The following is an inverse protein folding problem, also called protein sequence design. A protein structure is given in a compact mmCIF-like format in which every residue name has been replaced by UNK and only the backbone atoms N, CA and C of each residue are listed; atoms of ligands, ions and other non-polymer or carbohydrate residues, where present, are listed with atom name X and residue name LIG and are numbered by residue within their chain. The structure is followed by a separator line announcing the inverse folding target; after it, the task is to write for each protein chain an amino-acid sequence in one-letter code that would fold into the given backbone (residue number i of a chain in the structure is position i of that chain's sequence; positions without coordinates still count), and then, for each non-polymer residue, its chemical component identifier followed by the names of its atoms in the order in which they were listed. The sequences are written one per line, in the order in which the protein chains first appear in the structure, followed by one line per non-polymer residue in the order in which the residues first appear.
data_IF_178085705690
#
_entry.id   IF_178085705690
#
_cell.length_a   1.000
_cell.length_b   1.000
_cell.length_c   1.000
_cell.angle_alpha   90.00
_cell.angle_beta   90.00
_cell.angle_gamma   90.00
#
_symmetry.space_group_name_H-M   'P 1'
#
loop_
_entity.id
_entity.type
_entity.pdbx_description
1 polymer ?
#
# COMPACT_ATOMS: atom_id res chain seq x y z
N UNK A 1 8.46 -33.41 -0.92
CA UNK A 1 9.60 -32.02 -1.54
C UNK A 1 9.68 -32.75 -3.30
N UNK A 2 8.79 -31.96 -4.37
CA UNK A 2 8.66 -31.90 -5.45
C UNK A 2 10.03 -31.04 -5.94
N UNK A 3 10.62 -31.60 -6.86
CA UNK A 3 11.83 -31.23 -7.68
C UNK A 3 11.87 -29.87 -7.81
N UNK A 4 12.38 -28.86 -7.04
CA UNK A 4 13.21 -27.91 -7.58
C UNK A 4 13.65 -27.98 -9.18
N UNK A 5 13.11 -27.46 -10.19
CA UNK A 5 13.90 -27.35 -11.52
C UNK A 5 14.79 -25.51 -10.98
N UNK A 6 16.47 -26.33 -11.25
CA UNK A 6 17.19 -25.29 -11.35
C UNK A 6 17.41 -24.72 -12.82
N UNK A 7 17.68 -23.52 -13.31
CA UNK A 7 17.95 -23.18 -14.71
C UNK A 7 19.26 -23.45 -15.26
N UNK A 8 19.34 -24.50 -15.85
CA UNK A 8 20.29 -24.97 -16.53
C UNK A 8 21.38 -26.01 -15.33
N UNK A 9 21.18 -27.00 -14.19
CA UNK A 9 22.05 -27.75 -14.11
C UNK A 9 20.95 -28.81 -12.81
N UNK A 10 21.68 -29.98 -12.72
CA UNK A 10 21.11 -30.78 -11.70
C UNK A 10 21.85 -30.79 -10.40
N UNK A 11 22.59 -30.02 -9.98
CA UNK A 11 23.30 -29.74 -8.99
C UNK A 11 23.11 -28.59 -7.79
N UNK A 12 23.26 -28.85 -6.81
CA UNK A 12 22.68 -27.97 -5.09
C UNK A 12 24.31 -27.15 -5.34
N UNK A 13 24.94 -26.87 -5.88
CA UNK A 13 26.29 -26.29 -5.68
C UNK A 13 26.12 -25.17 -6.86
N UNK A 14 24.96 -24.54 -7.44
CA UNK A 14 24.76 -23.45 -7.94
C UNK A 14 24.05 -22.62 -7.13
N UNK A 15 25.36 -21.05 -6.76
CA UNK A 15 24.44 -20.10 -6.63
C UNK A 15 24.49 -19.06 -7.94
N UNK A 16 23.27 -18.91 -7.98
CA UNK A 16 22.72 -18.11 -9.01
C UNK A 16 22.66 -16.44 -8.19
N UNK A 17 23.29 -15.60 -8.38
CA UNK A 17 22.66 -14.04 -8.34
C UNK A 17 22.70 -13.10 -9.38
N UNK A 18 21.94 -11.85 -9.31
CA UNK A 18 21.87 -11.00 -9.78
C UNK A 18 23.15 -9.68 -9.06
N UNK A 19 24.18 -9.60 -9.82
CA UNK A 19 25.22 -8.48 -9.82
C UNK A 19 25.01 -7.20 -10.51
N UNK A 20 24.50 -6.45 -9.92
CA UNK A 20 24.28 -4.93 -11.06
C UNK A 20 26.02 -4.43 -10.40
N UNK A 21 26.42 -4.42 -11.48
CA UNK A 21 28.12 -3.67 -11.27
C UNK A 21 28.86 -3.97 -12.43
N UNK A 22 30.12 -3.07 -12.67
CA UNK A 22 30.93 -2.66 -12.99
C UNK A 22 32.45 -3.70 -12.83
N UNK A 23 33.04 -4.29 -13.20
CA UNK A 23 34.78 -5.16 -13.06
C UNK A 23 35.74 -4.16 -13.91
N UNK A 24 36.65 -3.23 -13.40
CA UNK A 24 37.51 -2.44 -14.04
C UNK A 24 38.86 -3.27 -14.22
N UNK A 25 38.72 -3.78 -15.27
CA UNK A 25 39.96 -5.22 -15.22
C UNK A 25 41.28 -4.66 -15.16
N UNK A 26 41.70 -3.60 -15.98
CA UNK A 26 42.93 -3.32 -15.85
C UNK A 26 43.52 -2.57 -14.44
N UNK A 27 42.34 -1.87 -13.36
CA UNK A 27 42.47 -1.88 -12.17
C UNK A 27 42.29 -2.69 -11.01
N UNK A 28 41.98 -3.71 -11.24
CA UNK A 28 41.22 -4.94 -10.55
C UNK A 28 40.18 -4.61 -9.51
N UNK A 29 39.52 -3.18 -10.16
CA UNK A 29 38.60 -2.90 -9.24
C UNK A 29 37.06 -3.46 -9.23
N UNK A 30 36.47 -3.75 -8.45
CA UNK A 30 35.12 -4.37 -8.48
C UNK A 30 34.19 -3.35 -7.77
N UNK A 31 33.67 -2.68 -8.87
CA UNK A 31 32.42 -1.82 -8.27
C UNK A 31 30.71 -2.17 -8.45
N UNK A 32 30.63 -2.73 -6.98
CA UNK A 32 29.14 -3.28 -7.27
C UNK A 32 27.76 -2.14 -6.74
N UNK A 33 27.80 -1.72 -7.53
CA UNK A 33 26.22 -1.10 -7.21
C UNK A 33 25.31 -1.13 -5.86
N UNK A 34 25.51 -0.42 -4.69
CA UNK A 34 24.48 0.06 -3.83
C UNK A 34 23.65 0.83 -5.23
N UNK A 35 22.14 1.04 -5.25
CA UNK A 35 21.97 1.89 -6.07
C UNK A 35 20.77 2.75 -5.42
N UNK A 36 21.73 4.02 -5.43
CA UNK A 36 21.14 5.41 -4.86
C UNK A 36 21.14 6.41 -5.49
N UNK A 37 21.85 6.48 -6.49
CA UNK A 37 21.90 7.90 -7.52
C UNK A 37 21.21 8.18 -9.19
N UNK A 38 21.11 7.36 -9.41
CA UNK A 38 20.43 7.27 -10.63
C UNK A 38 19.46 6.73 -10.87
N UNK A 39 18.58 7.10 -11.53
CA UNK A 39 16.75 7.14 -11.98
C UNK A 39 16.75 5.53 -12.45
N UNK A 40 17.46 5.51 -14.26
CA UNK A 40 17.13 4.35 -14.71
C UNK A 40 17.26 2.98 -14.22
N UNK A 41 18.11 3.50 -12.96
CA UNK A 41 18.20 1.72 -12.43
C UNK A 41 17.91 1.28 -11.35
N UNK A 42 17.51 2.70 -10.68
CA UNK A 42 16.09 2.62 -9.75
C UNK A 42 14.61 1.97 -10.27
N UNK A 43 14.60 2.36 -11.01
CA UNK A 43 13.39 2.00 -12.35
C UNK A 43 13.48 0.42 -12.23
N UNK A 44 14.41 0.23 -12.94
CA UNK A 44 15.07 -1.55 -13.80
C UNK A 44 14.83 -2.13 -12.38
N UNK A 45 15.21 -1.85 -10.89
CA UNK A 45 15.41 -2.45 -9.46
C UNK A 45 13.72 -2.83 -9.29
N UNK A 46 13.13 -1.41 -9.40
CA UNK A 46 11.74 -1.61 -8.75
C UNK A 46 11.02 -2.49 -10.13
N UNK A 47 11.03 -2.04 -10.98
CA UNK A 47 10.14 -2.70 -12.03
C UNK A 47 10.09 -4.30 -11.69
N UNK A 48 11.13 -4.42 -11.57
CA UNK A 48 11.73 -6.31 -11.18
C UNK A 48 10.92 -6.55 -9.71
N UNK A 49 10.60 -5.85 -9.11
CA UNK A 49 10.52 -5.86 -8.00
C UNK A 49 8.73 -5.71 -8.32
N UNK A 50 7.71 -5.08 -8.80
CA UNK A 50 6.56 -4.30 -8.77
C UNK A 50 5.99 -6.20 -9.72
N UNK A 51 6.81 -6.21 -10.92
CA UNK A 51 6.43 -7.28 -11.55
C UNK A 51 6.42 -8.54 -10.83
N UNK A 52 7.14 -8.64 -9.69
CA UNK A 52 6.91 -10.38 -8.86
C UNK A 52 6.01 -9.96 -8.48
N UNK A 53 5.38 -8.65 -7.66
CA UNK A 53 4.64 -8.81 -6.96
C UNK A 53 2.80 -9.01 -7.58
N UNK A 54 3.21 -8.73 -8.85
CA UNK A 54 1.96 -8.84 -9.58
C UNK A 54 1.80 -10.31 -10.19
N UNK A 55 2.87 -10.94 -10.84
CA UNK A 55 3.17 -12.23 -10.73
C UNK A 55 2.36 -13.07 -9.33
N UNK A 56 2.80 -12.60 -8.55
CA UNK A 56 2.32 -13.87 -7.33
C UNK A 56 0.74 -13.59 -6.80
N UNK A 57 0.36 -12.10 -7.18
CA UNK A 57 -0.77 -12.51 -7.24
C UNK A 57 -2.05 -12.67 -8.11
N UNK A 58 -1.26 -12.79 -9.50
CA UNK A 58 -1.92 -13.90 -10.51
C UNK A 58 -2.09 -15.35 -10.41
N UNK A 59 -1.02 -16.09 -9.75
CA UNK A 59 -0.70 -17.34 -9.17
C UNK A 59 -1.74 -17.71 -8.21
N UNK A 60 -1.05 -16.17 -6.98
CA UNK A 60 -2.76 -16.85 -5.76
C UNK A 60 -3.80 -17.07 -6.49
N UNK A 61 -4.42 -15.76 -7.93
CA UNK A 61 -5.47 -16.05 -7.89
C UNK A 61 -6.34 -17.09 -8.18
N UNK A 62 -5.40 -17.84 -9.28
CA UNK A 62 -5.06 -19.45 -10.06
C UNK A 62 -5.41 -20.30 -9.22
N UNK A 63 -4.18 -20.08 -8.07
CA UNK A 63 -4.67 -21.20 -6.83
C UNK A 63 -5.78 -20.96 -6.00
N UNK A 64 -6.17 -19.59 -5.73
CA UNK A 64 -7.86 -19.93 -5.27
C UNK A 64 -8.87 -20.30 -6.63
N UNK A 65 -8.74 -20.22 -7.88
CA UNK A 65 -9.80 -20.58 -8.20
C UNK A 65 -9.53 -22.02 -8.11
N UNK A 66 -8.79 -22.81 -8.39
CA UNK A 66 -8.36 -24.19 -7.98
C UNK A 66 -8.37 -25.01 -6.95
N UNK A 67 -8.90 -23.85 -5.47
CA UNK A 67 -9.07 -24.39 -4.83
C UNK A 67 -8.07 -24.82 -3.55
N UNK A 68 -6.35 -24.78 -3.91
CA UNK A 68 -5.47 -25.05 -3.89
C UNK A 68 -4.67 -23.83 -2.35
N UNK A 69 -5.36 -24.25 -1.23
CA UNK A 69 -5.25 -23.16 -0.53
C UNK A 69 -3.23 -23.43 0.33
N UNK A 70 -3.71 -24.62 0.13
CA UNK A 70 -1.76 -24.62 1.13
C UNK A 70 -0.78 -24.42 0.06
N UNK A 71 -1.10 -23.93 -0.99
CA UNK A 71 0.17 -23.80 -2.05
C UNK A 71 0.17 -22.18 -2.18
N UNK A 72 -0.77 -21.30 -1.96
CA UNK A 72 -1.17 -20.02 -1.99
C UNK A 72 -0.33 -19.37 -0.78
N UNK A 73 -0.06 -19.82 0.55
CA UNK A 73 0.61 -18.91 1.37
C UNK A 73 2.23 -18.87 0.87
N UNK A 74 2.34 -20.44 0.40
CA UNK A 74 3.73 -19.95 -0.02
C UNK A 74 4.35 -19.19 -1.28
N UNK A 75 2.94 -19.03 -2.03
CA UNK A 75 3.65 -18.28 -3.28
C UNK A 75 3.60 -17.05 -3.03
N UNK A 76 2.81 -16.67 -2.46
CA UNK A 76 2.27 -15.43 -1.83
C UNK A 76 3.28 -14.68 -1.13
N UNK A 77 3.65 -15.48 0.08
CA UNK A 77 5.01 -15.29 0.97
C UNK A 77 6.55 -14.97 0.19
N UNK A 78 6.90 -16.00 -0.09
CA UNK A 78 7.92 -15.78 -1.07
C UNK A 78 7.85 -14.94 -2.32
N UNK A 79 6.95 -14.77 -2.50
CA UNK A 79 6.95 -13.86 -4.06
C UNK A 79 6.24 -12.57 -3.65
N UNK A 80 6.00 -12.00 -2.72
CA UNK A 80 5.38 -10.49 -2.09
C UNK A 80 6.65 -9.95 -1.56
N UNK A 81 7.14 -8.63 -2.27
CA UNK A 81 8.22 -8.14 -1.30
C UNK A 81 7.87 -7.42 -0.22
N UNK A 82 6.71 -6.68 -0.01
CA UNK A 82 6.47 -6.54 1.23
C UNK A 82 5.75 -7.25 2.66
N UNK A 83 5.49 -7.83 3.36
CA UNK A 83 4.34 -8.79 4.20
C UNK A 83 3.05 -8.03 4.27
N UNK A 84 3.22 -6.91 4.57
CA UNK A 84 2.04 -5.66 4.60
C UNK A 84 0.96 -5.46 3.36
N UNK A 85 1.63 -6.06 2.01
CA UNK A 85 0.99 -5.75 1.10
C UNK A 85 -0.51 -6.29 0.60
N UNK A 86 -0.65 -8.04 1.64
CA UNK A 86 -1.58 -8.14 1.03
C UNK A 86 -3.04 -7.31 1.61
N UNK A 87 -2.70 -6.54 3.49
CA UNK A 87 -3.40 -5.82 3.89
C UNK A 87 -3.79 -3.97 3.42
N UNK A 88 -2.37 -4.14 2.58
CA UNK A 88 -2.78 -2.68 1.93
C UNK A 88 -3.77 -2.67 0.80
N UNK A 89 -3.60 -3.70 -0.27
CA UNK A 89 -4.28 -4.06 -0.91
C UNK A 89 -5.76 -4.46 -0.47
N UNK A 90 -6.45 -4.66 0.45
CA UNK A 90 -7.17 -4.99 1.75
C UNK A 90 -8.04 -3.47 1.90
N UNK A 91 -7.20 -2.91 2.53
CA UNK A 91 -7.48 -1.31 2.67
C UNK A 91 -8.07 -0.56 1.45
N UNK A 92 -6.70 -0.39 0.42
CA UNK A 92 -7.67 -0.28 -1.11
C UNK A 92 -8.94 0.05 -1.23
N UNK A 93 -8.94 -1.32 -1.38
CA UNK A 93 -10.32 -2.51 -1.99
C UNK A 93 -11.43 -2.04 -1.36
N UNK A 94 -11.61 -1.88 0.08
CA UNK A 94 -12.31 -1.02 1.02
C UNK A 94 -12.64 0.19 1.06
N UNK A 95 -11.62 1.01 0.51
CA UNK A 95 -11.86 2.73 0.67
C UNK A 95 -12.84 2.84 -1.00
N UNK A 96 -11.97 1.91 -1.93
CA UNK A 96 -12.70 2.05 -3.09
C UNK A 96 -13.73 1.52 -3.28
N UNK A 97 -14.72 0.39 -2.96
CA UNK A 97 -15.97 -0.08 -2.43
C UNK A 97 -17.01 0.70 -1.65
N UNK A 98 -16.81 1.56 -0.42
CA UNK A 98 -17.10 2.39 0.44
C UNK A 98 -17.24 3.64 -1.12
N UNK A 99 -16.58 4.12 -1.18
CA UNK A 99 -16.52 5.61 -2.03
C UNK A 99 -17.31 5.42 -3.14
N UNK A 100 -17.51 4.23 -4.47
CA UNK A 100 -17.73 4.15 -4.77
C UNK A 100 -19.35 3.91 -4.87
N UNK A 101 -19.58 3.26 -3.51
CA UNK A 101 -21.20 3.06 -3.38
C UNK A 101 -21.67 4.09 -2.84
N UNK A 102 -21.38 5.15 -1.69
CA UNK A 102 -21.75 6.00 -0.95
C UNK A 102 -21.22 7.38 -2.05
N UNK A 103 -20.70 7.63 -2.44
CA UNK A 103 -20.09 8.75 -2.96
C UNK A 103 -20.56 8.66 -4.14
N UNK A 104 -20.74 7.58 -5.44
CA UNK A 104 -20.68 7.20 -6.52
C UNK A 104 -19.57 7.50 -7.48
N UNK A 105 -18.60 7.59 -6.75
CA UNK A 105 -17.17 7.77 -7.23
C UNK A 105 -16.28 6.79 -7.34
N UNK A 106 -16.48 6.04 -8.26
CA UNK A 106 -15.37 5.05 -8.55
C UNK A 106 -14.17 5.30 -9.39
N UNK A 107 -13.23 6.08 -8.55
CA UNK A 107 -12.05 6.30 -8.77
C UNK A 107 -11.20 6.08 -8.23
N UNK A 108 -9.74 5.31 -8.61
CA UNK A 108 -8.51 5.75 -7.25
C UNK A 108 -7.41 6.40 -7.89
N UNK A 109 -6.59 7.16 -7.15
CA UNK A 109 -5.31 7.42 -7.40
C UNK A 109 -3.99 6.86 -6.21
N UNK A 110 -3.10 6.69 -7.19
CA UNK A 110 -1.70 5.96 -6.37
C UNK A 110 -0.69 7.71 -6.61
N UNK A 111 -0.56 7.55 -5.67
CA UNK A 111 0.94 8.68 -5.71
C UNK A 111 2.07 7.96 -5.35
N UNK A 112 3.38 8.07 -6.48
CA UNK A 112 4.18 6.79 -6.52
C UNK A 112 4.01 5.63 -7.28
N UNK A 113 2.92 5.56 -8.37
CA UNK A 113 2.45 3.97 -9.10
C UNK A 113 3.32 3.25 -9.43
N UNK A 114 3.24 2.23 -8.50
CA UNK A 114 4.08 0.95 -9.13
C UNK A 114 3.79 -0.02 -10.07
N UNK A 115 3.48 0.40 -11.16
CA UNK A 115 2.94 -0.26 -12.45
C UNK A 115 1.28 -0.96 -12.28
N UNK A 116 0.83 -0.13 -11.23
CA UNK A 116 -0.17 -0.86 -10.87
C UNK A 116 -0.69 -2.05 -10.21
N UNK A 117 0.54 -2.99 -9.66
CA UNK A 117 0.80 -3.79 -9.61
C UNK A 117 -0.70 -4.01 -7.80
N UNK A 118 -0.98 -3.08 -7.50
CA UNK A 118 -2.24 -2.73 -6.61
C UNK A 118 -3.71 -3.26 -7.01
N UNK A 119 -4.11 -3.15 -8.62
CA UNK A 119 -5.49 -3.74 -9.21
C UNK A 119 -5.12 -5.83 -9.29
N UNK A 120 -4.45 -6.23 -9.33
CA UNK A 120 -4.48 -7.86 -9.20
C UNK A 120 -4.66 -7.94 -7.67
N UNK A 121 -3.34 -7.42 -6.82
CA UNK A 121 -3.36 -7.50 -5.37
C UNK A 121 -5.42 -7.28 -4.91
N UNK A 122 -5.55 -6.11 -5.42
CA UNK A 122 -7.23 -5.72 -5.13
C UNK A 122 -8.23 -6.82 -5.47
N UNK A 123 -7.50 -7.40 -6.90
CA UNK A 123 -8.76 -8.53 -7.56
C UNK A 123 -8.36 -9.68 -6.67
N UNK A 124 -7.16 -9.85 -6.04
CA UNK A 124 -6.73 -11.15 -5.42
C UNK A 124 -8.15 -11.16 -3.70
N UNK A 125 -7.30 -9.69 -3.41
CA UNK A 125 -8.35 -9.79 -2.20
C UNK A 125 -9.96 -9.86 -2.46
N UNK A 126 -10.57 -9.14 -3.13
CA UNK A 126 -11.69 -9.38 -3.91
C UNK A 126 -12.09 -10.78 -3.94
N UNK A 127 -11.80 -11.60 -4.78
CA UNK A 127 -11.99 -13.09 -5.02
C UNK A 127 -11.86 -13.97 -4.01
N UNK A 128 -10.62 -13.52 -3.18
CA UNK A 128 -10.75 -14.36 -1.87
C UNK A 128 -12.02 -13.49 -0.79
N UNK A 129 -12.08 -12.86 -0.61
CA UNK A 129 -13.34 -12.21 0.57
C UNK A 129 -14.66 -12.39 -0.17
N UNK A 130 -15.02 -12.80 -1.42
CA UNK A 130 -16.17 -12.84 -1.62
C UNK A 130 -16.16 -14.42 -2.04
N UNK A 131 -15.53 -15.37 -1.92
CA UNK A 131 -15.12 -16.76 -1.67
C UNK A 131 -15.60 -17.17 -0.34
N UNK A 132 -15.24 -16.20 0.89
CA UNK A 132 -15.80 -16.51 2.69
C UNK A 132 -17.30 -15.66 2.75
N UNK A 133 -17.46 -14.58 1.91
CA UNK A 133 -18.57 -14.13 1.89
C UNK A 133 -19.56 -13.69 0.71
N UNK A 134 -20.44 -14.09 -0.11
CA UNK A 134 -20.96 -14.10 -1.42
C UNK A 134 -20.99 -12.14 -1.19
N UNK A 135 -20.34 -11.71 -2.23
CA UNK A 135 -20.84 -10.25 -2.77
C UNK A 135 -20.45 -9.38 -1.66
N UNK A 136 -19.50 -9.83 -0.71
CA UNK A 136 -18.79 -8.85 0.15
C UNK A 136 -18.65 -7.62 -0.36
N UNK A 137 -17.70 -7.73 -1.24
CA UNK A 137 -17.17 -6.49 -2.39
C UNK A 137 -17.97 -7.03 -3.93
N UNK A 138 -18.91 -5.60 -3.80
CA UNK A 138 -19.45 -5.37 -5.21
C UNK A 138 -18.81 -4.59 -5.93
N UNK A 139 -17.48 -4.19 -6.13
CA UNK A 139 -16.83 -2.75 -6.46
C UNK A 139 -16.73 -3.63 -7.94
N UNK A 140 -17.04 -3.13 -9.06
CA UNK A 140 -15.82 -3.83 -10.40
C UNK A 140 -14.53 -2.89 -10.15
N UNK A 141 -13.96 -3.56 -10.69
CA UNK A 141 -12.63 -2.68 -10.81
C UNK A 141 -11.93 -2.27 -12.33
N UNK A 142 -12.09 -3.25 -12.94
CA UNK A 142 -12.45 -2.88 -14.86
C UNK A 142 -12.76 -2.04 -15.09
N UNK A 143 -14.37 -1.28 -14.43
CA UNK A 143 -14.83 0.28 -14.65
C UNK A 143 -14.10 1.21 -13.84
N UNK A 144 -13.76 0.97 -12.96
CA UNK A 144 -12.80 2.17 -12.44
C UNK A 144 -11.54 2.78 -12.94
N UNK A 145 -12.08 4.24 -12.95
CA UNK A 145 -10.84 4.99 -13.32
C UNK A 145 -9.32 4.99 -12.49
N UNK A 146 -8.54 4.76 -12.90
CA UNK A 146 -7.22 4.74 -12.21
C UNK A 146 -6.29 6.18 -12.44
N UNK A 147 -5.72 6.61 -11.57
CA UNK A 147 -5.19 8.03 -11.61
C UNK A 147 -3.68 7.15 -10.78
N UNK A 148 -2.69 7.94 -11.45
CA UNK A 148 -1.03 7.68 -11.49
C UNK A 148 -0.50 8.79 -11.16
N UNK A 149 0.59 9.28 -10.23
CA UNK A 149 1.82 10.28 -10.67
C UNK A 149 2.90 9.34 -10.37
N UNK A 150 3.86 9.69 -10.93
CA UNK A 150 5.11 8.47 -11.45
C UNK A 150 6.13 9.39 -12.28
N UNK A 151 7.08 9.73 -11.17
CA UNK A 151 8.47 10.72 -11.63
C UNK A 151 9.47 9.68 -13.27
N UNK A 152 9.01 8.68 -12.70
CA UNK A 152 9.61 7.69 -13.82
C UNK A 152 8.41 7.39 -15.22
N UNK A 153 9.11 7.92 -16.17
CA UNK A 153 8.94 7.71 -17.84
C UNK A 153 8.33 6.30 -18.00
N UNK A 154 9.21 5.30 -17.52
CA UNK A 154 9.78 3.88 -17.79
C UNK A 154 8.58 3.20 -16.85
N UNK A 155 8.46 3.53 -15.77
CA UNK A 155 7.17 2.84 -14.91
C UNK A 155 5.79 3.10 -15.52
N UNK A 156 5.85 4.13 -16.02
CA UNK A 156 4.17 5.16 -16.51
C UNK A 156 4.23 4.19 -17.73
N UNK A 157 4.98 3.98 -18.88
CA UNK A 157 4.73 3.35 -20.12
C UNK A 157 4.58 1.96 -20.05
N UNK A 158 5.59 1.21 -18.97
CA UNK A 158 5.06 0.43 -18.77
C UNK A 158 3.82 -0.55 -17.90
N UNK A 159 3.39 0.49 -16.80
CA UNK A 159 2.55 0.37 -16.93
C UNK A 159 0.44 0.61 -17.68
N UNK A 160 1.05 1.99 -18.51
CA UNK A 160 -0.21 1.37 -19.45
C UNK A 160 0.11 0.33 -20.50
N UNK A 161 0.97 -0.02 -20.63
CA UNK A 161 0.88 -1.86 -21.53
C UNK A 161 0.43 -3.07 -20.81
N UNK A 162 0.52 -2.89 -19.31
CA UNK A 162 0.14 -4.12 -18.66
C UNK A 162 -1.15 -3.74 -18.15
N UNK A 163 -1.80 -2.94 -17.84
CA UNK A 163 -2.68 -2.41 -17.74
C UNK A 163 -3.87 -1.87 -18.62
N UNK A 164 -3.53 -2.27 -20.42
CA UNK A 164 -4.37 -1.41 -21.17
C UNK A 164 -6.06 -2.00 -21.77
N UNK A 165 -6.35 -2.82 -20.51
CA UNK A 165 -7.75 -3.30 -20.53
C UNK A 165 -8.94 -2.55 -19.13
N UNK A 166 -8.01 -1.51 -18.77
CA UNK A 166 -8.06 -0.35 -17.29
C UNK A 166 -8.43 0.59 -18.14
N UNK A 167 -8.98 1.73 -16.95
CA UNK A 167 -9.14 3.15 -17.64
C UNK A 167 -7.90 3.90 -16.72
N UNK A 168 -6.71 4.35 -17.30
CA UNK A 168 -5.59 4.21 -16.61
C UNK A 168 -5.46 6.21 -16.81
N UNK A 169 -5.10 7.18 -16.49
CA UNK A 169 -4.65 8.31 -16.75
C UNK A 169 -3.19 8.40 -15.45
N UNK A 170 -2.52 8.29 -16.75
CA UNK A 170 -0.94 8.63 -16.05
C UNK A 170 -0.35 9.99 -16.17
N UNK A 171 0.07 10.52 -15.44
CA UNK A 171 1.14 11.88 -15.11
C UNK A 171 2.61 11.47 -14.62
N UNK A 172 3.40 13.05 -15.00
CA UNK A 172 4.58 12.65 -14.06
C UNK A 172 4.50 13.91 -13.43
N UNK A 173 3.76 14.40 -13.60
CA UNK A 173 3.63 15.94 -12.51
C UNK A 173 2.68 15.61 -11.68
N UNK A 174 2.46 15.92 -10.44
CA UNK A 174 1.47 16.21 -9.13
C UNK A 174 0.83 17.22 -9.89
N UNK A 175 0.99 18.42 -9.93
CA UNK A 175 -0.17 19.58 -10.23
C UNK A 175 -1.11 19.82 -11.30
N UNK A 176 -0.83 18.06 -12.00
CA UNK A 176 -2.43 18.00 -12.95
C UNK A 176 -2.97 16.87 -11.99
N UNK A 177 -2.71 16.30 -11.11
CA UNK A 177 -3.84 15.65 -10.29
C UNK A 177 -4.50 16.77 -9.56
N UNK A 178 -4.27 18.35 -9.54
CA UNK A 178 -4.96 18.85 -8.66
C UNK A 178 -6.39 19.52 -9.13
N UNK A 179 -6.58 19.43 -10.22
CA UNK A 179 -7.78 19.15 -10.93
C UNK A 179 -8.82 18.38 -11.48
N UNK A 180 -8.35 17.14 -10.47
CA UNK A 180 -9.05 15.81 -10.64
C UNK A 180 -9.55 15.85 -9.33
N UNK A 181 -10.71 15.73 -8.92
CA UNK A 181 -10.81 15.15 -7.34
C UNK A 181 -11.16 13.38 -7.24
N UNK A 182 -10.27 12.98 -7.25
CA UNK A 182 -10.56 10.89 -6.76
C UNK A 182 -11.21 10.76 -5.76
N UNK A 183 -11.31 9.49 -6.03
CA UNK A 183 -12.76 9.36 -5.03
C UNK A 183 -11.79 8.53 -3.71
N UNK A 184 -10.84 7.88 -4.29
CA UNK A 184 -9.96 7.28 -3.03
C UNK A 184 -8.59 8.27 -3.48
N UNK A 185 -7.70 8.02 -2.43
CA UNK A 185 -6.38 8.71 -2.51
C UNK A 185 -4.89 7.84 -1.84
N UNK A 186 -4.08 7.18 -2.37
CA UNK A 186 -3.12 5.96 -1.44
C UNK A 186 -1.82 6.40 -2.11
N UNK A 187 -1.15 6.36 -0.68
CA UNK A 187 -0.25 6.83 -0.78
C UNK A 187 0.87 5.97 0.22
N UNK A 188 1.81 5.58 0.21
CA UNK A 188 2.72 4.56 1.28
C UNK A 188 3.89 6.13 1.39
N UNK A 189 3.82 5.86 2.64
CA UNK A 189 4.96 6.57 3.15
C UNK A 189 6.00 7.09 2.95
N UNK A 190 6.88 6.10 2.57
CA UNK A 190 8.11 6.44 1.42
C UNK A 190 7.98 7.20 0.86
N UNK A 191 6.87 7.28 -0.01
CA UNK A 191 6.42 8.36 -0.96
C UNK A 191 6.15 9.84 -0.73
N UNK A 192 5.54 9.54 0.78
CA UNK A 192 5.08 11.22 0.97
C UNK A 192 6.16 11.77 1.69
N UNK A 193 6.88 10.85 1.75
CA UNK A 193 8.69 11.91 1.86
C UNK A 193 8.87 12.54 1.62
N UNK A 194 9.10 12.00 0.04
CA UNK A 194 10.01 12.75 -0.46
C UNK A 194 9.59 13.77 -1.73
N UNK A 195 8.09 13.17 -1.92
CA UNK A 195 6.95 13.99 -2.99
C UNK A 195 6.76 15.32 -2.69
N UNK A 196 6.66 15.67 -0.86
CA UNK A 196 6.35 16.79 -0.81
C UNK A 196 7.83 17.70 0.49
N UNK A 197 8.10 18.57 -0.63
CA UNK A 197 9.06 19.72 0.59
C UNK A 197 7.92 20.78 1.86
N UNK A 198 6.56 20.82 1.08
CA UNK A 198 5.87 21.55 1.97
C UNK A 198 4.67 20.88 2.57
N UNK A 199 4.40 20.78 3.91
CA UNK A 199 3.11 20.26 4.18
C UNK A 199 1.95 20.74 3.92
N UNK A 200 1.72 22.17 3.24
CA UNK A 200 0.59 22.58 2.67
C UNK A 200 -0.33 21.66 1.56
N UNK A 201 0.99 21.61 0.24
CA UNK A 201 0.88 20.70 -0.66
C UNK A 201 0.58 19.72 -0.24
N UNK A 202 1.30 18.58 0.76
CA UNK A 202 0.89 17.59 1.27
C UNK A 202 -0.47 17.43 1.31
N UNK A 203 -0.93 18.03 2.56
CA UNK A 203 -2.71 18.19 2.95
C UNK A 203 -3.45 18.38 1.93
N UNK A 204 -3.15 19.49 1.01
CA UNK A 204 -4.13 19.67 -0.18
C UNK A 204 -4.03 18.57 -1.13
N UNK A 205 -3.00 17.85 -1.19
CA UNK A 205 -2.86 16.34 -2.51
C UNK A 205 -3.84 15.46 -1.51
N UNK A 206 -3.82 14.93 0.03
CA UNK A 206 -4.55 14.04 0.69
C UNK A 206 -5.62 14.33 0.64
N UNK A 207 -6.05 15.16 0.77
CA UNK A 207 -7.05 16.01 1.40
C UNK A 207 -8.28 15.99 -0.37
N UNK A 208 -7.60 16.48 -1.27
CA UNK A 208 -8.46 16.23 -3.00
C UNK A 208 -8.95 15.04 -3.07
N UNK A 209 -9.80 14.23 -2.11
CA UNK A 209 -10.13 12.91 -2.85
C UNK A 209 -11.29 12.81 -1.85
N UNK A 210 -12.36 12.28 -1.59
CA UNK A 210 -13.46 11.75 -0.96
C UNK A 210 -12.70 11.03 0.40
N UNK A 211 -11.95 10.18 0.53
CA UNK A 211 -11.24 9.42 1.25
C UNK A 211 -9.87 9.20 0.90
N UNK A 212 -8.83 9.23 1.23
CA UNK A 212 -7.42 8.97 1.57
C UNK A 212 -6.61 8.08 2.73
N UNK A 213 -6.07 7.09 2.26
CA UNK A 213 -5.47 6.55 2.88
C UNK A 213 -3.97 6.50 2.54
N UNK A 214 -3.70 6.71 3.95
CA UNK A 214 -1.92 6.65 3.58
C UNK A 214 -0.74 6.42 4.82
N UNK A 215 -0.21 5.57 5.11
CA UNK A 215 0.87 5.71 6.26
C UNK A 215 1.92 6.80 6.38
N UNK A 216 2.38 7.79 7.57
CA UNK A 216 3.05 8.69 7.39
C UNK A 216 3.79 8.99 9.11
N UNK A 217 5.31 9.31 9.01
CA UNK A 217 5.81 9.45 9.75
C UNK A 217 5.71 10.80 9.94
N UNK A 218 5.07 11.63 10.91
CA UNK A 218 5.00 13.17 11.70
C UNK A 218 6.29 13.16 12.08
N UNK A 219 6.47 14.12 12.30
CA UNK A 219 7.56 14.81 13.59
C UNK A 219 6.55 15.40 14.38
N UNK A 220 6.63 15.14 15.75
CA UNK A 220 5.77 15.58 17.17
C UNK A 220 5.94 17.23 17.04
N UNK A 221 7.48 17.73 16.90
CA UNK A 221 7.15 19.34 16.99
C UNK A 221 7.54 19.79 15.60
N UNK A 222 8.71 20.20 15.04
CA UNK A 222 9.23 20.80 14.31
C UNK A 222 9.27 20.36 12.70
N UNK A 223 9.11 20.77 11.82
CA UNK A 223 9.82 19.85 10.54
C UNK A 223 11.11 19.38 10.43
N UNK A 224 11.15 18.20 10.24
CA UNK A 224 12.36 17.78 9.98
C UNK A 224 13.23 16.64 8.89
N UNK A 225 14.22 17.15 8.79
CA UNK A 225 15.01 16.28 7.49
C UNK A 225 15.87 15.35 7.66
N UNK A 226 16.06 14.34 7.39
CA UNK A 226 16.72 13.36 6.83
C UNK A 226 17.15 12.63 5.72
N UNK A 227 18.58 12.11 5.46
CA UNK A 227 18.84 11.33 4.40
C UNK A 227 18.58 9.72 4.68
N UNK A 228 17.60 8.79 3.87
CA UNK A 228 17.62 7.55 4.24
C UNK A 228 18.87 6.92 3.15
N UNK A 229 18.37 5.69 3.78
CA UNK A 229 19.10 4.95 3.20
C UNK A 229 19.38 4.62 1.30
N UNK A 230 18.37 5.60 0.57
CA UNK A 230 18.36 5.61 -0.72
C UNK A 230 19.15 6.81 -0.77
N UNK A 231 19.72 7.92 0.06
CA UNK A 231 20.19 9.05 -0.64
C UNK A 231 19.14 10.00 -0.77
N UNK A 232 18.15 9.79 -0.67
CA UNK A 232 17.19 11.05 -1.35
C UNK A 232 16.77 11.67 -0.07
N UNK A 233 16.59 12.78 0.05
CA UNK A 233 16.16 13.55 1.30
C UNK A 233 14.84 13.66 1.74
N UNK A 234 14.36 13.45 2.53
CA UNK A 234 13.40 13.05 3.38
C UNK A 234 12.85 14.06 4.49
N UNK A 235 11.43 14.73 4.11
CA UNK A 235 11.12 15.51 5.01
C UNK A 235 9.78 14.81 5.57
N UNK A 236 10.04 15.14 7.18
CA UNK A 236 8.65 14.64 8.15
C UNK A 236 7.64 15.96 8.98
N UNK A 237 6.93 16.07 8.21
CA UNK A 237 5.98 17.01 8.38
C UNK A 237 5.73 17.40 9.95
N UNK A 238 5.40 18.21 10.32
CA UNK A 238 5.22 18.61 12.02
C UNK A 238 3.80 17.79 11.79
N UNK A 239 3.23 17.22 12.31
CA UNK A 239 1.91 16.68 13.01
C UNK A 239 1.13 17.65 13.41
N UNK A 240 1.71 18.60 14.62
CA UNK A 240 1.15 19.80 15.29
C UNK A 240 0.49 20.86 13.89
N UNK A 241 0.86 21.18 12.45
CA UNK A 241 0.81 21.98 11.55
C UNK A 241 -0.16 21.27 10.49
N UNK A 242 -0.14 19.76 10.63
CA UNK A 242 -0.97 18.98 9.43
C UNK A 242 -2.29 19.04 10.37
N UNK A 243 -2.46 18.66 11.44
CA UNK A 243 -3.62 18.92 12.08
C UNK A 243 -4.43 20.51 12.14
N UNK A 244 -3.46 21.38 12.77
CA UNK A 244 -3.47 22.90 12.13
C UNK A 244 -4.35 23.30 10.66
N UNK A 245 -4.12 22.72 9.93
CA UNK A 245 -4.78 22.89 8.50
C UNK A 245 -6.74 21.69 8.80
N UNK A 246 -6.60 21.07 9.38
CA UNK A 246 -7.53 20.38 8.93
C UNK A 246 -8.46 20.91 10.12
N UNK A 247 -8.10 21.72 11.75
CA UNK A 247 -9.25 22.77 12.18
C UNK A 247 -10.72 23.51 11.63
N UNK A 248 -10.78 23.18 10.63
CA UNK A 248 -11.99 24.56 9.83
C UNK A 248 -12.30 23.90 8.59
N UNK A 249 -12.02 22.19 8.56
CA UNK A 249 -12.54 21.49 7.20
C UNK A 249 -13.69 20.49 7.81
N UNK A 250 -14.49 19.65 7.19
CA UNK A 250 -15.61 19.05 7.53
C UNK A 250 -14.38 17.56 8.02
N UNK A 251 -13.39 17.18 7.28
CA UNK A 251 -12.58 16.16 7.72
C UNK A 251 -12.42 15.84 8.73
N UNK A 252 -12.52 14.67 8.84
CA UNK A 252 -11.98 13.89 9.85
C UNK A 252 -10.86 12.81 9.75
N UNK A 253 -10.10 12.79 10.73
CA UNK A 253 -8.85 12.13 10.50
C UNK A 253 -8.49 10.67 11.61
N UNK A 254 -8.39 9.55 11.31
CA UNK A 254 -8.97 8.12 11.94
C UNK A 254 -7.17 7.64 11.73
N UNK A 255 -6.99 7.22 13.17
CA UNK A 255 -5.66 6.60 12.95
C UNK A 255 -5.99 4.96 13.77
N UNK A 256 -5.37 4.22 12.96
CA UNK A 256 -5.28 2.77 12.94
C UNK A 256 -4.54 2.18 14.33
N UNK A 257 -4.73 2.35 15.32
CA UNK A 257 -3.76 2.17 16.91
C UNK A 257 -3.31 1.09 16.90
N UNK A 258 -3.89 0.16 16.22
CA UNK A 258 -2.72 -1.25 16.39
C UNK A 258 -1.22 -1.51 15.56
N UNK A 259 -1.78 -0.11 14.36
CA UNK A 259 -0.55 -0.11 13.47
C UNK A 259 0.05 0.67 14.07
N UNK A 260 -0.43 2.33 14.02
CA UNK A 260 0.55 3.02 14.55
C UNK A 260 1.38 2.97 15.71
N UNK A 261 2.65 3.52 15.72
CA UNK A 261 3.72 3.17 16.43
C UNK A 261 3.97 4.87 17.11
N UNK A 262 4.60 5.02 18.10
CA UNK A 262 5.47 6.85 18.49
C UNK A 262 7.16 6.01 18.77
N UNK A 263 7.40 6.62 18.20
CA UNK A 263 9.06 6.58 17.73
C UNK A 263 9.72 7.98 18.51
N UNK A 264 10.30 7.58 20.48
CA UNK A 264 10.77 8.18 21.45
C UNK A 264 12.14 8.88 20.51
N UNK A 265 13.04 8.07 20.11
CA UNK A 265 14.09 8.80 19.83
C UNK A 265 14.24 9.20 19.41
N UNK A 266 13.24 9.46 18.20
CA UNK A 266 13.31 10.78 17.15
C UNK A 266 12.19 11.43 17.28
N UNK A 267 11.45 11.14 18.28
CA UNK A 267 10.09 12.14 18.40
C UNK A 267 9.21 12.15 17.11
N UNK A 268 8.69 11.54 16.71
CA UNK A 268 8.32 10.82 15.60
C UNK A 268 6.82 9.95 15.92
N UNK A 269 5.95 10.07 15.47
CA UNK A 269 4.44 9.57 15.24
C UNK A 269 4.49 8.95 13.71
N UNK A 270 4.78 7.66 13.74
CA UNK A 270 4.00 6.74 12.68
C UNK A 270 2.59 6.29 12.60
N UNK A 271 1.87 6.81 11.72
CA UNK A 271 0.56 6.87 11.82
C UNK A 271 0.09 6.22 10.31
N UNK A 272 -0.85 5.54 11.12
CA UNK A 272 -1.24 4.51 9.89
C UNK A 272 -2.80 5.21 9.44
N UNK A 273 -3.29 6.35 8.67
CA UNK A 273 -4.47 6.92 8.37
C UNK A 273 -5.35 6.80 7.45
N UNK A 274 -6.87 7.22 8.02
CA UNK A 274 -7.85 7.26 7.11
C UNK A 274 -8.17 9.13 7.52
N UNK A 275 -8.28 9.51 6.31
CA UNK A 275 -9.22 11.52 6.49
C UNK A 275 -9.91 11.02 4.92
N UNK A 276 -10.97 11.81 5.63
CA UNK A 276 -12.12 12.09 4.46
C UNK A 276 -13.36 12.68 5.66
N UNK A 277 -14.76 12.35 5.07
CA UNK A 277 -15.51 13.74 5.46
C UNK A 277 -16.14 12.28 6.49
N UNK A 278 -16.75 12.67 7.80
CA UNK A 278 -17.12 11.91 9.12
C UNK A 278 -18.29 10.60 8.42
N UNK A 279 -19.06 10.76 7.68
CA UNK A 279 -20.01 9.66 6.98
C UNK A 279 -18.91 8.61 6.60
N UNK A 280 -18.37 8.65 5.62
CA UNK A 280 -17.08 8.29 4.05
C UNK A 280 -16.28 7.67 5.45
N UNK A 281 -15.75 7.87 6.32
CA UNK A 281 -14.60 7.42 7.45
C UNK A 281 -15.60 6.62 8.32
N UNK A 282 -16.51 6.78 8.55
CA UNK A 282 -17.33 5.66 9.98
C UNK A 282 -18.18 4.15 8.55
N UNK A 283 -18.32 4.59 7.36
CA UNK A 283 -18.62 3.79 6.53
C UNK A 283 -17.29 2.34 6.28
N UNK A 284 -16.79 3.47 6.08
CA UNK A 284 -15.05 2.35 6.04
C UNK A 284 -14.81 1.59 7.30
N UNK A 285 -14.64 2.23 7.90
CA UNK A 285 -14.35 1.36 9.58
C UNK A 285 -15.42 0.47 9.48
N UNK A 286 -16.81 0.33 9.94
CA UNK A 286 -17.75 -0.47 9.77
C UNK A 286 -17.64 -1.33 8.72
N UNK A 287 -17.18 -1.14 7.39
CA UNK A 287 -17.11 -2.02 6.20
C UNK A 287 -15.55 -3.36 6.78
N UNK A 288 -14.68 -2.56 7.26
CA UNK A 288 -13.53 -2.91 7.22
C UNK A 288 -13.51 -3.80 8.35
N UNK A 289 -14.28 -3.46 9.74
CA UNK A 289 -14.25 -4.58 10.75
C UNK A 289 -15.18 -5.62 10.72
N UNK A 290 -16.19 -5.26 9.74
CA UNK A 290 -16.86 -6.60 9.23
C UNK A 290 -16.67 -7.11 8.26
N UNK A 291 -15.66 -7.39 7.43
CA UNK A 291 -14.92 -8.08 6.23
C UNK A 291 -13.76 -8.53 7.30
N UNK A 292 -13.18 -7.60 8.60
CA UNK A 292 -11.97 -8.56 9.37
C UNK A 292 -12.65 -9.66 9.76
N UNK A 293 -13.73 -9.49 10.35
CA UNK A 293 -14.19 -10.56 11.65
C UNK A 293 -15.05 -11.27 10.77
N UNK A 294 -14.90 -11.34 9.07
CA UNK A 294 -15.57 -12.74 8.42
C UNK A 294 -14.88 -13.56 8.01
N UNK A 295 -13.09 -12.74 7.56
CA UNK A 295 -11.55 -13.16 7.25
C UNK A 295 -11.03 -14.02 8.56
N UNK A 296 -11.31 -13.28 9.10
CA UNK A 296 -10.46 -14.24 10.48
C UNK A 296 -10.76 -15.63 10.97
N UNK A 297 -11.83 -15.67 11.40
CA UNK A 297 -11.92 -17.37 11.31
C UNK A 297 -11.94 -18.38 10.27
N UNK A 298 -12.19 -17.98 8.88
CA UNK A 298 -12.22 -18.81 7.74
C UNK A 298 -10.44 -18.73 8.09
N UNK A 299 -9.63 -17.88 7.78
CA UNK A 299 -8.12 -18.25 8.11
C UNK A 299 -7.82 -19.43 8.84
N UNK A 300 -8.38 -19.02 10.49
CA UNK A 300 -8.28 -20.23 11.26
C UNK A 300 -8.85 -21.36 11.19
N UNK A 301 -9.76 -21.45 10.80
CA UNK A 301 -10.27 -22.88 10.42
C UNK A 301 -9.63 -23.49 9.47
N UNK A 302 -8.66 -22.75 8.17
CA UNK A 302 -8.04 -23.47 7.38
C UNK A 302 -6.91 -23.46 7.76
N UNK A 303 -6.25 -23.23 8.74
CA UNK A 303 -4.91 -23.28 9.45
C UNK A 303 -3.68 -22.24 8.50
N UNK A 304 -4.30 -21.53 7.56
CA UNK A 304 -3.48 -20.22 7.51
C UNK A 304 -3.23 -19.20 8.13
N UNK A 305 -2.04 -18.83 8.30
CA UNK A 305 -1.21 -17.79 9.13
C UNK A 305 -1.54 -16.61 8.85
N UNK A 306 -2.60 -16.32 10.18
CA UNK A 306 -2.98 -14.96 10.14
C UNK A 306 -1.87 -13.80 10.38
N UNK A 307 -0.68 -14.23 10.75
CA UNK A 307 0.66 -12.85 9.65
C UNK A 307 0.26 -12.78 8.83
N UNK A 308 -0.02 -13.46 7.96
CA UNK A 308 0.20 -13.68 6.59
C UNK A 308 -0.53 -13.00 5.97
N UNK A 309 -1.91 -12.19 6.58
CA UNK A 309 -3.07 -11.50 6.27
C UNK A 309 -2.61 -10.17 7.01
N UNK A 310 -1.76 -9.87 8.01
CA UNK A 310 -1.73 -8.94 8.90
C UNK A 310 -2.92 -9.33 9.99
N UNK A 311 -3.42 -9.95 9.89
CA UNK A 311 -4.47 -10.08 10.96
C UNK A 311 -4.36 -10.75 12.39
N UNK A 312 -3.56 -10.73 12.60
CA UNK A 312 -2.78 -11.54 14.06
C UNK A 312 -3.05 -11.09 15.13
N UNK A 313 -3.21 -9.44 15.12
CA UNK A 313 -2.87 -8.69 16.22
C UNK A 313 -4.81 -9.22 16.91
N UNK A 314 -5.00 -10.14 18.49
CA UNK A 314 -5.80 -10.65 19.08
C UNK A 314 -7.22 -9.32 19.41
N UNK A 315 -8.25 -10.07 18.52
CA UNK A 315 -9.76 -9.75 18.83
C UNK A 315 -9.54 -10.21 20.45
N UNK A 316 -9.50 -9.18 21.44
CA UNK A 316 -9.83 -9.24 22.70
C UNK A 316 -11.53 -9.19 22.60
N UNK A 317 -12.54 -10.21 23.05
CA UNK A 317 -13.57 -10.24 22.87
C UNK A 317 -14.12 -9.52 24.29
N UNK A 318 -14.06 -8.12 23.97
CA UNK A 318 -14.82 -7.32 25.65
C UNK A 318 -16.37 -7.56 25.43
N UNK A 319 -17.32 -7.96 25.88
CA UNK A 319 -18.68 -7.78 25.82
C UNK A 319 -19.49 -6.73 25.36
N UNK A 320 -18.74 -5.35 24.86
CA UNK A 320 -18.80 -4.04 24.76
C UNK A 320 -18.01 -3.60 23.06
N UNK A 321 -19.07 -4.17 22.49
CA UNK A 321 -18.75 -3.93 21.01
C UNK A 321 -18.72 -2.80 20.75
N UNK A 322 -18.62 -1.78 21.07
CA UNK A 322 -18.61 -0.12 21.25
C UNK A 322 -16.39 0.47 21.45
N UNK A 323 -16.13 -0.58 21.87
CA UNK A 323 -14.98 0.01 22.71
C UNK A 323 -13.95 -0.19 22.78
N UNK A 324 -13.25 -1.20 21.75
CA UNK A 324 -11.89 -1.77 21.08
C UNK A 324 -11.46 -1.13 19.47
N UNK A 325 -11.49 -0.17 19.43
CA UNK A 325 -12.11 0.89 18.46
C UNK A 325 -10.49 0.82 17.40
N UNK A 326 -10.16 0.01 16.65
CA UNK A 326 -8.80 -0.65 16.07
C UNK A 326 -8.24 1.14 15.12
N UNK A 327 -9.32 1.92 14.47
CA UNK A 327 -9.87 3.20 14.34
C UNK A 327 -10.47 4.15 15.21
N UNK A 328 -9.17 4.93 15.54
CA UNK A 328 -9.27 6.17 16.54
C UNK A 328 -9.45 7.74 16.05
N UNK A 329 -10.16 8.48 16.22
CA UNK A 329 -9.95 9.75 16.36
C UNK A 329 -8.66 10.10 16.45
N UNK A 330 -7.95 10.90 15.99
CA UNK A 330 -6.89 11.49 16.16
C UNK A 330 -6.07 11.87 17.15
N UNK A 331 -7.63 12.15 17.31
CA UNK A 331 -7.10 13.76 18.67
C UNK A 331 -7.28 12.58 20.48
N UNK A 332 -8.30 11.90 19.80
CA UNK A 332 -7.90 11.12 21.00
C UNK A 332 -6.43 9.95 20.80
N UNK A 333 -6.11 9.84 19.76
CA UNK A 333 -4.82 8.61 19.85
C UNK A 333 -3.49 9.82 20.26
N UNK A 334 -3.65 10.94 20.47
CA UNK A 334 -2.51 11.80 20.89
C UNK A 334 -2.65 12.16 22.33
N UNK A 335 -3.54 12.07 22.90
CA UNK A 335 -4.18 11.97 24.15
C UNK A 335 -3.99 10.76 24.96
N UNK A 336 -3.19 9.78 24.10
CA UNK A 336 -3.16 8.38 24.97
C UNK A 336 -1.60 8.14 24.85
#
# INVERSE_FOLDING_TARGET
MKDKKYYGSQQEESLSYLEFGSIDYNESNKKIWGFHLHQTAYDWYMLARYTNDMVSYIKGLDLLKDENISELELVLKEGLHHKDDLWNNYQKLIGLDVVSKYNGNNSFYELGQTIYGCIEGMKFIKHFTNGINKDAISLNLEETLWYGVDISEMLNIVAAKLHSDYKLQLYDNLQEMYNHNPGVFFAKGVTLLYAFDNGSDMYKTITNSNLAIFDYSFSLNEKQSEIIGTGKKCTFHSLKDFLAQNKNTSNKIYVNSVYSKYNKEKDRLWAYCIIGDNETCKQYIEKYSLLKNNVRPYLMQNKINLDFFNLSNPYIPSENLLNNDEWIAIEKFIEN
#
